data_IF_934166579120
#
_entry.id   IF_934166579120
#
_cell.length_a   1.000
_cell.length_b   1.000
_cell.length_c   1.000
_cell.angle_alpha   90.00
_cell.angle_beta   90.00
_cell.angle_gamma   90.00
#
_symmetry.space_group_name_H-M   'P 1'
#
loop_
_entity.id
_entity.type
_entity.pdbx_description
1 polymer ?
#
# COMPACT_ATOMS: atom_id res chain seq x y z
N UNK A 1 5.28 14.83 -6.98
CA UNK A 1 3.63 14.65 -7.41
C UNK A 1 3.43 14.04 -5.68
N UNK A 2 2.61 15.75 -4.84
CA UNK A 2 2.51 15.33 -3.05
C UNK A 2 1.64 14.36 -2.78
N UNK A 3 2.12 13.52 -2.03
CA UNK A 3 1.58 12.36 -0.99
C UNK A 3 -0.02 13.17 -0.92
N UNK A 4 -0.68 12.20 -1.53
CA UNK A 4 -2.41 11.74 -1.43
C UNK A 4 -2.88 10.62 -0.08
N UNK A 5 -2.99 11.98 1.01
CA UNK A 5 -3.68 11.09 2.24
C UNK A 5 -5.35 10.84 2.56
N UNK A 6 -5.80 11.60 1.62
CA UNK A 6 -7.41 11.18 1.14
C UNK A 6 -7.67 10.46 0.28
N UNK A 7 -9.35 9.98 0.73
CA UNK A 7 -9.70 8.75 -0.67
C UNK A 7 -9.32 9.23 -1.75
N UNK A 8 -8.80 8.85 -2.62
CA UNK A 8 -8.20 9.07 -4.23
C UNK A 8 -8.43 7.70 -5.63
N UNK A 9 -9.31 6.78 -4.92
CA UNK A 9 -9.62 5.36 -5.71
C UNK A 9 -10.80 6.08 -6.53
N UNK A 10 -10.46 5.71 -7.88
CA UNK A 10 -11.74 6.15 -8.34
C UNK A 10 -13.01 5.09 -8.53
N UNK A 11 -12.47 3.62 -7.88
CA UNK A 11 -13.27 2.81 -7.51
C UNK A 11 -13.12 1.86 -6.43
N UNK A 12 -13.38 2.37 -5.51
CA UNK A 12 -12.81 1.99 -3.85
C UNK A 12 -13.19 0.53 -3.47
N UNK A 13 -14.28 0.16 -4.00
CA UNK A 13 -15.29 -0.98 -4.02
C UNK A 13 -14.59 -2.61 -4.55
N UNK A 14 -14.28 -1.84 -6.19
CA UNK A 14 -13.34 -3.01 -6.81
C UNK A 14 -12.44 -2.95 -6.34
N UNK A 15 -11.05 -2.17 -6.33
CA UNK A 15 -9.95 -2.13 -5.49
C UNK A 15 -9.60 -3.11 -4.93
N UNK A 16 -10.56 -2.41 -3.40
CA UNK A 16 -10.80 -3.32 -2.20
C UNK A 16 -11.19 -4.92 -2.28
N UNK A 17 -11.97 -5.00 -3.48
CA UNK A 17 -12.26 -6.79 -3.64
C UNK A 17 -10.69 -6.89 -4.32
N UNK A 18 -10.45 -6.46 -5.20
CA UNK A 18 -9.31 -7.14 -5.73
C UNK A 18 -7.96 -7.40 -5.02
N UNK A 19 -7.79 -5.77 -4.08
CA UNK A 19 -6.73 -6.53 -2.99
C UNK A 19 -6.46 -7.80 -2.22
N UNK A 20 -8.57 -8.10 -1.67
CA UNK A 20 -8.76 -9.54 -0.68
C UNK A 20 -8.84 -10.39 -2.14
N UNK A 21 -9.38 -10.61 -3.10
CA UNK A 21 -9.03 -11.80 -3.54
C UNK A 21 -7.36 -12.33 -4.15
N UNK A 22 -6.75 -11.04 -4.29
CA UNK A 22 -5.04 -11.16 -4.42
C UNK A 22 -4.44 -12.24 -3.28
N UNK A 23 -5.55 -11.91 -1.80
CA UNK A 23 -4.93 -12.68 -0.59
C UNK A 23 -5.47 -14.40 -0.17
N UNK A 24 -6.64 -14.45 -1.82
CA UNK A 24 -7.48 -16.19 -1.33
C UNK A 24 -6.27 -17.18 -1.65
N UNK A 25 -6.00 -17.89 -0.68
CA UNK A 25 -5.00 -19.09 -0.48
C UNK A 25 -4.01 -19.09 -0.25
N UNK A 26 -3.53 -17.87 0.37
CA UNK A 26 -2.50 -17.54 1.04
C UNK A 26 -2.75 -18.19 1.96
N UNK A 27 -1.07 -18.23 3.09
CA UNK A 27 -1.19 -18.13 4.47
C UNK A 27 -1.05 -16.78 5.26
N UNK A 28 -1.02 -17.00 5.91
CA UNK A 28 -0.26 -15.52 6.86
C UNK A 28 0.94 -15.03 6.21
N UNK A 29 1.83 -15.82 6.09
CA UNK A 29 3.32 -15.39 5.80
C UNK A 29 3.37 -15.26 4.36
N UNK A 30 2.79 -15.72 3.86
CA UNK A 30 2.73 -15.54 2.43
C UNK A 30 1.87 -14.25 1.87
N UNK A 31 0.82 -13.60 2.70
CA UNK A 31 0.05 -12.57 2.87
C UNK A 31 1.20 -11.36 3.20
N UNK A 32 1.89 -11.45 4.25
CA UNK A 32 2.62 -10.37 4.12
C UNK A 32 4.10 -10.32 3.32
N UNK A 33 4.45 -11.78 2.42
CA UNK A 33 5.42 -11.81 1.65
C UNK A 33 4.79 -10.87 0.34
N UNK A 34 3.51 -11.15 -0.01
CA UNK A 34 2.72 -10.21 -1.30
C UNK A 34 2.75 -9.07 -1.08
N UNK A 35 2.45 -8.70 0.45
CA UNK A 35 2.23 -6.90 0.78
C UNK A 35 3.71 -6.41 0.46
N UNK A 36 4.52 -6.87 1.10
CA UNK A 36 6.13 -6.08 1.04
C UNK A 36 6.35 -6.34 -0.45
N UNK A 37 6.29 -7.10 -1.77
CA UNK A 37 5.96 -7.12 -2.77
C UNK A 37 5.42 -6.04 -3.27
N UNK A 38 4.01 -6.08 -3.19
CA UNK A 38 3.37 -5.02 -3.75
C UNK A 38 4.08 -3.61 -3.56
N UNK A 39 4.32 -3.70 -2.08
CA UNK A 39 4.78 -2.26 -1.68
C UNK A 39 6.08 -1.23 -2.53
N UNK A 40 6.94 -2.57 -2.49
CA UNK A 40 8.12 -2.25 -3.66
C UNK A 40 7.13 -2.02 -5.19
N UNK A 41 6.56 -2.71 -5.72
CA UNK A 41 6.19 -2.30 -6.96
C UNK A 41 5.40 -0.67 -6.81
N UNK A 42 4.63 -0.28 -5.41
CA UNK A 42 4.13 1.14 -5.69
C UNK A 42 5.40 2.17 -5.55
N UNK A 43 6.24 1.72 -4.63
CA UNK A 43 7.41 2.15 -4.48
C UNK A 43 8.45 2.84 -6.02
N UNK A 44 8.17 1.70 -6.82
CA UNK A 44 8.91 2.42 -7.85
C UNK A 44 7.91 2.62 -9.12
N UNK A 45 6.57 2.63 -9.22
CA UNK A 45 5.71 3.60 -9.51
C UNK A 45 5.64 5.18 -9.28
N UNK A 46 6.27 5.19 -8.06
CA UNK A 46 5.76 6.64 -7.24
C UNK A 46 7.06 7.27 -7.80
N UNK A 47 8.44 6.88 -7.66
CA UNK A 47 9.48 7.53 -8.24
C UNK A 47 10.28 8.76 -7.30
N UNK A 48 9.15 9.28 -6.08
CA UNK A 48 10.26 10.05 -5.49
C UNK A 48 9.96 9.82 -4.49
N UNK A 49 11.52 10.38 -4.03
CA UNK A 49 12.54 9.83 -2.82
C UNK A 49 11.49 10.78 -1.39
N UNK A 50 10.94 12.10 -2.37
CA UNK A 50 9.96 12.57 -0.83
C UNK A 50 9.21 12.28 -0.74
N UNK A 51 8.02 11.75 -1.72
CA UNK A 51 6.60 11.21 -1.66
C UNK A 51 7.16 10.05 -0.61
N UNK A 52 8.14 8.88 -0.77
CA UNK A 52 8.42 7.84 -0.35
C UNK A 52 8.54 8.50 1.51
N UNK A 53 9.78 8.97 1.72
CA UNK A 53 10.16 9.71 2.48
C UNK A 53 8.60 10.47 3.69
N UNK A 54 7.90 10.97 3.19
CA UNK A 54 6.48 11.16 3.54
C UNK A 54 5.62 10.01 3.95
N UNK A 55 5.41 9.01 3.15
CA UNK A 55 4.64 8.04 3.43
C UNK A 55 5.27 6.99 4.42
N UNK A 56 6.99 6.75 4.64
CA UNK A 56 7.16 6.06 5.78
C UNK A 56 6.62 6.53 7.13
N UNK A 57 7.16 7.72 7.18
CA UNK A 57 6.97 8.60 8.61
C UNK A 57 5.17 8.84 9.03
N UNK A 58 4.32 8.97 7.77
CA UNK A 58 2.73 8.36 8.32
C UNK A 58 2.46 7.17 8.50
N UNK A 59 3.17 5.90 7.63
CA UNK A 59 2.65 5.10 8.54
C UNK A 59 3.36 4.52 9.84
N UNK A 60 4.10 4.69 10.21
CA UNK A 60 5.01 5.04 11.31
C UNK A 60 4.36 5.62 12.76
N UNK A 61 3.85 6.73 12.26
CA UNK A 61 2.80 7.37 13.10
C UNK A 61 1.68 6.70 13.62
N UNK A 62 0.73 6.28 12.31
CA UNK A 62 -0.49 5.44 12.39
C UNK A 62 -0.76 4.20 13.17
N UNK A 63 1.01 3.56 12.97
CA UNK A 63 0.50 2.04 13.39
C UNK A 63 1.14 2.15 14.90
N UNK A 64 1.15 3.16 15.84
CA UNK A 64 1.91 3.07 16.98
C UNK A 64 0.38 3.74 18.39
N UNK A 65 -0.90 3.47 17.50
CA UNK A 65 -2.13 3.67 18.06
C UNK A 65 -2.85 2.70 19.21
#
# INVERSE_FOLDING_TARGET
MPLITTPNLSDPDGSYAALIAAHDGLTETESHAFNARLILVLMNQIGDAQVIAQALRIARETGVK
#
